data_IF_399571677973
#
_entry.id   IF_399571677973
#
_cell.length_a   1.000
_cell.length_b   1.000
_cell.length_c   1.000
_cell.angle_alpha   90.00
_cell.angle_beta   90.00
_cell.angle_gamma   90.00
#
_symmetry.space_group_name_H-M   'P 1'
#
loop_
_entity.id
_entity.type
_entity.pdbx_description
1 polymer ?
#
# COMPACT_ATOMS: atom_id res chain seq x y z
N UNK A 1 7.07 -8.46 -7.46
CA UNK A 1 7.12 -8.54 -5.99
C UNK A 1 8.06 -9.69 -5.99
N UNK A 2 7.79 -10.51 -6.46
CA UNK A 2 8.93 -11.97 -7.59
C UNK A 2 9.38 -11.13 -8.60
N UNK A 3 11.02 -11.84 -8.38
CA UNK A 3 11.90 -11.53 -9.61
C UNK A 3 11.32 -12.15 -10.43
N UNK A 4 11.78 -12.00 -12.04
CA UNK A 4 11.55 -12.16 -13.26
C UNK A 4 12.57 -13.63 -13.67
N UNK A 5 13.35 -13.84 -12.98
CA UNK A 5 14.34 -14.81 -13.28
C UNK A 5 14.82 -15.68 -11.91
N UNK A 6 14.39 -14.89 -10.85
CA UNK A 6 14.95 -15.79 -9.76
C UNK A 6 14.03 -16.20 -8.74
N UNK A 7 13.58 -17.00 -8.95
CA UNK A 7 12.29 -17.38 -7.83
C UNK A 7 12.45 -17.73 -6.56
N UNK A 8 13.27 -17.69 -5.95
CA UNK A 8 13.56 -17.04 -4.60
C UNK A 8 13.92 -15.87 -3.95
N UNK A 9 13.82 -14.98 -5.19
CA UNK A 9 14.11 -13.70 -4.79
C UNK A 9 13.85 -12.15 -4.75
N UNK A 10 12.80 -11.78 -3.94
CA UNK A 10 11.88 -10.64 -3.67
C UNK A 10 11.68 -9.27 -3.21
N UNK A 11 11.15 -8.52 -3.94
CA UNK A 11 11.33 -7.11 -3.37
C UNK A 11 10.26 -6.21 -3.16
N UNK A 12 9.85 -5.07 -2.35
CA UNK A 12 9.57 -4.24 -2.25
C UNK A 12 10.10 -2.80 -2.08
N UNK A 13 9.14 -2.00 -2.15
CA UNK A 13 9.17 -0.28 -2.07
C UNK A 13 10.08 0.27 -3.38
N UNK A 14 10.97 1.38 -2.64
CA UNK A 14 11.61 2.43 -3.69
C UNK A 14 12.72 1.45 -4.98
N UNK A 15 13.11 0.18 -4.23
CA UNK A 15 14.02 -0.28 -4.79
C UNK A 15 13.24 -1.16 -6.63
N UNK A 16 11.97 -1.65 -6.08
CA UNK A 16 11.14 -2.26 -7.14
C UNK A 16 11.26 -1.55 -8.62
N UNK A 17 11.34 -2.01 -9.44
CA UNK A 17 10.62 -1.66 -10.90
C UNK A 17 9.16 -1.61 -10.99
N UNK A 18 8.37 -1.89 -9.79
CA UNK A 18 6.33 -1.53 -10.52
C UNK A 18 6.11 -0.68 -10.95
N UNK A 19 5.38 -0.41 -11.69
CA UNK A 19 4.92 0.71 -12.83
C UNK A 19 4.01 1.34 -11.90
N UNK A 20 4.10 2.11 -10.21
CA UNK A 20 3.24 2.71 -9.47
C UNK A 20 4.05 3.89 -8.46
N UNK A 21 3.65 4.73 -8.15
CA UNK A 21 4.15 5.86 -7.41
C UNK A 21 4.95 4.93 -6.01
N UNK A 22 6.48 5.53 -5.61
CA UNK A 22 6.97 4.96 -5.05
C UNK A 22 6.76 6.11 -3.65
N UNK A 23 6.06 5.39 -2.95
CA UNK A 23 5.37 6.01 -1.76
C UNK A 23 5.34 4.91 -0.47
N UNK A 24 5.14 5.62 0.79
CA UNK A 24 4.97 4.26 1.86
C UNK A 24 3.89 3.63 1.93
N UNK A 25 2.32 4.30 1.29
CA UNK A 25 1.32 3.38 0.85
C UNK A 25 1.46 2.45 -0.20
N UNK A 26 2.48 2.43 -1.02
CA UNK A 26 2.60 1.97 -1.77
C UNK A 26 3.62 0.28 -1.46
N UNK A 27 4.31 0.83 -0.35
CA UNK A 27 5.25 -0.23 0.43
C UNK A 27 4.08 -0.97 1.61
N UNK A 28 2.77 -0.20 1.91
CA UNK A 28 1.92 -1.13 2.98
C UNK A 28 1.04 -2.22 2.30
N UNK A 29 0.82 -1.97 0.91
CA UNK A 29 -0.04 -2.86 -0.11
C UNK A 29 0.54 -3.65 -1.15
N UNK A 30 2.17 -3.56 -0.66
CA UNK A 30 3.27 -4.40 -1.41
C UNK A 30 3.67 -5.32 -0.32
N UNK A 31 3.93 -5.10 0.85
CA UNK A 31 4.47 -5.95 2.15
C UNK A 31 3.35 -7.23 2.03
N UNK A 32 2.02 -7.22 2.46
CA UNK A 32 1.90 -8.83 2.36
C UNK A 32 1.69 -9.36 1.16
N UNK A 33 1.81 -8.90 -0.55
CA UNK A 33 1.74 -9.32 -1.05
C UNK A 33 3.20 -10.05 -1.02
N UNK A 34 4.02 -9.78 -0.54
CA UNK A 34 5.85 -9.92 -0.61
C UNK A 34 5.74 -11.54 0.46
N UNK A 35 5.41 -11.11 1.71
CA UNK A 35 4.79 -12.23 2.94
C UNK A 35 3.94 -13.20 1.94
N UNK A 36 2.88 -13.09 1.79
CA UNK A 36 2.03 -14.29 1.07
C UNK A 36 3.21 -14.86 -0.05
N UNK A 37 3.77 -14.53 -0.96
CA UNK A 37 4.91 -15.25 -2.12
C UNK A 37 5.79 -15.88 -1.02
N UNK A 38 6.49 -15.14 -0.24
CA UNK A 38 7.80 -15.71 0.45
C UNK A 38 6.99 -17.05 1.28
N UNK A 39 5.90 -16.92 2.10
CA UNK A 39 5.30 -17.96 2.63
C UNK A 39 4.83 -19.28 1.90
N UNK A 40 4.19 -18.78 0.62
CA UNK A 40 4.01 -19.96 -0.20
C UNK A 40 5.29 -20.52 -0.79
N UNK A 41 6.26 -20.20 -1.35
CA UNK A 41 7.50 -20.40 -1.84
C UNK A 41 8.00 -21.17 -0.54
N UNK A 42 8.16 -20.88 0.81
CA UNK A 42 8.69 -22.21 1.43
C UNK A 42 8.19 -23.40 1.64
N UNK A 43 6.73 -23.07 1.40
CA UNK A 43 5.87 -24.39 1.31
C UNK A 43 5.58 -24.83 0.65
N UNK A 44 6.75 -24.72 -0.67
CA UNK A 44 6.69 -25.09 -2.14
C UNK A 44 5.39 -25.20 -3.09
N UNK A 45 4.47 -23.90 -2.40
CA UNK A 45 3.25 -23.46 -2.95
C UNK A 45 3.75 -22.50 -4.32
N UNK A 46 2.81 -21.76 -5.20
CA UNK A 46 2.65 -20.91 -6.07
C UNK A 46 1.76 -20.03 -5.10
N UNK A 47 1.90 -18.30 -4.76
CA UNK A 47 1.38 -17.55 -4.82
C UNK A 47 0.30 -17.08 -5.83
N UNK A 48 -0.98 -16.80 -5.51
CA UNK A 48 -1.66 -15.83 -6.42
C UNK A 48 -2.31 -14.40 -6.10
N UNK A 49 -1.40 -14.19 -4.79
CA UNK A 49 -1.41 -12.39 -4.60
C UNK A 49 -0.52 -11.90 -5.41
N UNK A 50 -1.76 -10.48 -5.65
CA UNK A 50 -1.44 -9.42 -7.04
C UNK A 50 -1.48 -8.21 -6.03
N UNK A 51 -0.17 -7.33 -6.44
CA UNK A 51 -0.10 -6.12 -6.02
C UNK A 51 -0.75 -5.31 -7.28
N UNK A 52 -1.86 -4.55 -6.74
CA UNK A 52 -2.97 -3.69 -7.92
C UNK A 52 -2.10 -2.45 -8.13
N UNK A 53 -1.10 -2.19 -7.64
CA UNK A 53 -0.49 -0.86 -8.13
C UNK A 53 -0.71 0.26 -7.51
N UNK A 54 -1.83 -0.30 -6.17
CA UNK A 54 -2.21 1.27 -4.85
C UNK A 54 -1.15 1.49 -4.84
N UNK A 55 -0.85 2.96 -5.23
CA UNK A 55 -0.13 4.14 -4.18
C UNK A 55 -1.21 5.42 -3.77
N UNK A 56 -0.69 5.75 -2.57
CA UNK A 56 -1.13 7.43 -1.85
C UNK A 56 0.15 8.11 -2.05
N UNK A 57 -0.60 9.35 -2.69
CA UNK A 57 0.37 11.01 -2.66
C UNK A 57 -0.73 12.42 -1.62
N UNK A 58 -0.03 12.56 -0.63
CA UNK A 58 -0.91 13.38 0.05
C UNK A 58 -0.28 14.83 0.02
N UNK A 59 -0.85 15.49 -1.30
CA UNK A 59 -0.56 16.97 -1.46
C UNK A 59 -0.63 17.84 -0.37
N UNK A 60 -0.13 18.29 0.01
CA UNK A 60 -0.12 20.09 0.48
C UNK A 60 -0.65 21.02 -0.24
N UNK A 61 -2.12 22.13 0.05
CA UNK A 61 -2.46 22.44 -1.17
C UNK A 61 -2.09 24.32 -0.16
N UNK A 62 -2.14 24.41 0.69
CA UNK A 62 -1.69 25.49 1.49
C UNK A 62 -2.79 25.48 2.65
N UNK A 63 -3.38 26.91 3.20
CA UNK A 63 -4.04 27.24 4.11
C UNK A 63 -4.71 25.80 5.04
N UNK A 64 -3.75 25.13 5.61
CA UNK A 64 -4.21 23.99 6.40
C UNK A 64 -4.72 23.02 5.56
N UNK A 65 -4.63 22.67 4.33
CA UNK A 65 -5.22 21.45 3.62
C UNK A 65 -4.80 20.70 2.93
N UNK A 66 -4.75 19.86 2.26
CA UNK A 66 -4.21 18.43 2.23
C UNK A 66 -5.41 17.47 1.21
N UNK A 67 -4.80 17.62 -0.35
CA UNK A 67 -5.25 16.74 -1.44
C UNK A 67 -4.87 15.05 -1.04
N UNK A 68 -5.87 13.77 -0.89
CA UNK A 68 -5.42 12.93 -0.53
C UNK A 68 -5.72 12.24 -2.21
N UNK A 69 -4.23 11.84 -2.97
CA UNK A 69 -4.67 11.48 -3.99
C UNK A 69 -4.57 9.88 -3.71
N UNK A 70 -4.95 8.76 -4.68
CA UNK A 70 -5.21 7.69 -4.45
C UNK A 70 -5.50 6.80 -5.82
N UNK A 71 -4.15 6.23 -6.16
CA UNK A 71 -4.34 5.17 -7.63
C UNK A 71 -3.60 4.20 -7.40
N UNK A 72 -4.23 3.61 -8.46
CA UNK A 72 -4.03 2.09 -8.81
C UNK A 72 -3.22 2.12 -10.07
N UNK A 73 -2.64 1.34 -10.60
CA UNK A 73 -2.13 0.81 -11.91
C UNK A 73 -3.04 1.37 -12.42
N UNK A 74 -2.27 2.17 -14.00
CA UNK A 74 -2.95 2.72 -15.37
C UNK A 74 -3.72 4.42 -14.54
N UNK A 75 -3.44 5.03 -13.43
CA UNK A 75 -3.45 5.89 -12.91
C UNK A 75 -5.28 6.25 -12.60
N UNK A 76 -5.89 4.66 -12.40
CA UNK A 76 -7.23 5.12 -11.76
C UNK A 76 -7.29 5.32 -10.55
N UNK A 77 -8.23 6.27 -10.51
CA UNK A 77 -8.34 6.98 -8.95
C UNK A 77 -8.69 5.33 -8.13
N UNK A 78 -8.52 5.39 -6.69
CA UNK A 78 -8.83 4.32 -5.71
C UNK A 78 -8.87 4.64 -4.26
N UNK A 79 -9.76 5.67 -4.42
CA UNK A 79 -10.08 6.02 -2.87
C UNK A 79 -10.57 5.69 -1.89
N UNK A 80 -9.77 6.12 -0.69
CA UNK A 80 -10.20 4.80 0.74
C UNK A 80 -11.26 5.45 1.32
N UNK A 81 -11.10 6.59 1.64
CA UNK A 81 -12.64 7.09 2.91
C UNK A 81 -13.24 7.98 1.81
N UNK A 82 -13.51 9.00 1.26
CA UNK A 82 -14.67 9.62 0.23
C UNK A 82 -14.39 9.87 -1.05
N UNK A 83 -15.41 9.58 -1.50
CA UNK A 83 -15.21 9.87 -2.98
C UNK A 83 -15.29 11.19 -3.83
N UNK A 84 -14.81 12.49 -2.74
CA UNK A 84 -14.33 13.50 -3.40
C UNK A 84 -12.79 13.91 -2.33
N UNK A 85 -12.24 12.77 -2.26
CA UNK A 85 -10.73 13.19 -1.91
C UNK A 85 -9.58 14.40 -2.84
N UNK A 86 -10.27 14.62 -4.21
CA UNK A 86 -9.38 15.63 -4.75
C UNK A 86 -9.97 16.66 -4.64
N UNK A 87 -10.87 17.14 -3.86
CA UNK A 87 -10.78 18.47 -2.89
C UNK A 87 -10.51 18.55 -1.98
N UNK A 88 -9.27 19.69 -1.51
CA UNK A 88 -8.45 20.14 -0.50
C UNK A 88 -9.44 19.97 1.09
N UNK A 89 -8.63 19.26 1.61
CA UNK A 89 -9.60 18.94 2.83
C UNK A 89 -8.49 19.23 3.99
N UNK A 90 -9.13 20.19 5.09
CA UNK A 90 -8.28 20.40 6.54
C UNK A 90 -8.49 18.92 7.41
N UNK A 91 -9.56 18.35 7.05
CA UNK A 91 -9.12 16.85 7.82
C UNK A 91 -8.33 16.00 7.59
N UNK A 92 -7.76 15.73 6.03
CA UNK A 92 -6.64 15.34 5.82
C UNK A 92 -5.17 15.78 6.50
N UNK A 93 -5.47 17.58 6.30
CA UNK A 93 -4.44 17.42 6.52
C UNK A 93 -3.40 17.68 8.15
N UNK A 94 -4.86 17.44 8.97
CA UNK A 94 -4.48 17.08 10.13
C UNK A 94 -4.13 16.00 11.23
N UNK A 95 -5.37 15.08 10.22
CA UNK A 95 -4.71 13.15 9.92
C UNK A 95 -3.31 13.19 9.56
N UNK A 96 -2.96 13.55 8.42
CA UNK A 96 -1.49 13.43 7.57
C UNK A 96 -0.10 13.99 8.74
N UNK A 97 -0.61 15.23 8.86
CA UNK A 97 0.72 15.89 9.92
C UNK A 97 0.73 14.93 11.47
N UNK A 98 -0.78 14.66 12.53
CA UNK A 98 -0.71 14.47 13.85
C UNK A 98 -0.58 13.36 14.14
N UNK A 99 -1.69 12.26 13.38
CA UNK A 99 -1.96 11.19 13.63
C UNK A 99 -1.50 10.20 12.69
N UNK A 100 -1.09 10.04 11.50
CA UNK A 100 -0.31 9.33 10.84
C UNK A 100 1.02 8.62 11.36
N UNK A 101 2.07 9.95 11.75
CA UNK A 101 3.49 10.01 11.96
C UNK A 101 3.15 8.89 13.46
N UNK A 102 2.17 8.50 14.22
CA UNK A 102 1.39 7.99 15.62
C UNK A 102 1.39 6.07 14.94
N UNK A 103 0.48 6.27 13.90
CA UNK A 103 -0.35 5.08 13.46
C UNK A 103 1.14 4.68 13.11
N UNK A 104 1.68 4.89 11.78
CA UNK A 104 2.86 4.22 11.63
C UNK A 104 3.65 3.29 12.57
N UNK A 105 4.39 4.08 13.66
CA UNK A 105 5.32 3.89 14.44
C UNK A 105 4.69 2.59 15.14
N UNK A 106 3.17 2.79 15.44
CA UNK A 106 2.79 1.69 16.11
C UNK A 106 2.25 0.17 15.17
N UNK A 107 1.89 0.62 13.84
CA UNK A 107 1.11 -0.46 13.32
C UNK A 107 2.50 -0.80 12.19
N UNK A 108 3.19 -0.27 11.49
CA UNK A 108 4.27 -0.73 10.72
C UNK A 108 5.10 -1.55 10.59
N UNK A 109 5.97 -0.72 11.79
CA UNK A 109 7.21 -1.82 12.66
C UNK A 109 6.92 -3.02 12.83
N UNK A 110 5.54 -3.35 12.99
CA UNK A 110 5.03 -4.50 14.13
C UNK A 110 4.33 -5.51 12.71
N UNK A 111 4.72 -4.68 11.75
CA UNK A 111 3.65 -6.13 10.46
C UNK A 111 2.00 -6.20 10.61
N UNK A 112 1.42 -5.25 11.43
CA UNK A 112 0.36 -4.94 11.42
C UNK A 112 -0.59 -4.21 10.38
N UNK A 113 -0.12 -3.09 10.04
CA UNK A 113 -0.22 -2.43 8.27
C UNK A 113 -0.66 -3.60 7.21
N UNK A 114 -1.86 -3.79 6.30
CA UNK A 114 -2.02 -4.37 5.22
C UNK A 114 -2.47 -3.20 4.31
N UNK A 115 -1.87 -2.32 4.07
CA UNK A 115 -2.16 -1.26 3.07
C UNK A 115 -3.26 -0.63 3.27
N UNK A 116 -4.90 -0.56 2.35
CA UNK A 116 -5.81 0.20 2.38
C UNK A 116 -6.68 -0.93 3.66
N UNK A 117 -6.51 -2.47 3.57
CA UNK A 117 -6.92 -2.71 4.94
C UNK A 117 -6.42 -2.53 5.88
N UNK A 118 -5.99 -1.77 6.97
CA UNK A 118 -5.36 -1.17 7.52
C UNK A 118 -5.38 -2.30 8.41
N UNK A 119 -5.62 -3.05 9.61
CA UNK A 119 -4.67 -3.77 10.56
C UNK A 119 -5.93 -5.27 10.16
N UNK A 120 -6.85 -5.65 8.89
CA UNK A 120 -7.12 -6.27 8.91
C UNK A 120 -6.13 -7.58 7.45
N UNK A 121 -5.84 -8.68 7.82
CA UNK A 121 -5.38 -9.43 6.92
C UNK A 121 -5.94 -9.62 5.82
N UNK A 122 -5.00 -9.58 4.38
CA UNK A 122 -5.60 -10.36 3.50
C UNK A 122 -5.94 -11.49 3.56
N UNK A 123 -6.18 -12.60 2.47
CA UNK A 123 -6.43 -13.46 2.26
C UNK A 123 -6.26 -14.09 0.74
N UNK A 124 -5.49 -14.79 0.27
CA UNK A 124 -5.25 -14.86 -1.31
C UNK A 124 -5.09 -16.48 -1.22
N UNK A 125 -6.19 -16.90 -2.30
CA UNK A 125 -6.43 -18.16 -2.25
C UNK A 125 -7.05 -18.81 -2.03
N UNK A 126 -7.54 -18.59 -0.66
CA UNK A 126 -8.80 -20.00 -0.42
C UNK A 126 -10.17 -19.50 -1.03
N UNK A 127 -10.34 -20.60 -1.70
CA UNK A 127 -11.33 -20.86 -2.38
C UNK A 127 -12.20 -20.24 -2.84
N UNK A 128 -13.24 -19.32 -3.48
CA UNK A 128 -14.62 -18.89 -3.12
C UNK A 128 -15.37 -20.47 -3.80
#
# INVERSE_FOLDING_TARGET
MRHTKYNNVFGLGDVVSAPSSKTAAAVFSQAPVVQDHIWKAMNGKKSDAEYNGYASCPAYTGDGKLMLMEFKYGGVPDMTFLPNQQKPNSFFFYFKRDMFPRIYWWLMPKGIWYGKRMCFPPRYGEAK
#
